data_IF_527943416994
#
_entry.id   IF_527943416994
#
_cell.length_a   1.000
_cell.length_b   1.000
_cell.length_c   1.000
_cell.angle_alpha   90.00
_cell.angle_beta   90.00
_cell.angle_gamma   90.00
#
_symmetry.space_group_name_H-M   'P 1'
#
loop_
_entity.id
_entity.type
_entity.pdbx_description
1 polymer ?
#
# COMPACT_ATOMS: atom_id res chain seq x y z
N UNK A 1 -18.69 5.59 -3.50
CA UNK A 1 -19.75 5.28 -3.09
C UNK A 1 -19.46 3.92 -2.14
N UNK A 2 -18.68 2.84 -2.50
CA UNK A 2 -18.01 1.92 -1.70
C UNK A 2 -18.04 2.28 -0.19
N UNK A 3 -17.14 3.32 0.15
CA UNK A 3 -16.38 3.63 1.08
C UNK A 3 -17.41 4.31 2.02
N UNK A 4 -18.27 4.75 1.22
CA UNK A 4 -20.10 5.51 2.32
C UNK A 4 -20.49 4.23 2.73
N UNK A 5 -20.59 3.01 1.71
CA UNK A 5 -21.27 2.07 2.36
C UNK A 5 -20.46 1.89 3.35
N UNK A 6 -19.35 1.73 3.51
CA UNK A 6 -18.37 1.23 4.32
C UNK A 6 -18.63 1.87 5.68
N UNK A 7 -19.08 3.34 5.69
CA UNK A 7 -18.98 4.33 6.76
C UNK A 7 -17.28 4.84 7.02
N UNK A 8 -16.50 4.17 5.85
CA UNK A 8 -14.80 4.24 6.57
C UNK A 8 -14.17 5.24 5.36
N UNK A 9 -13.05 5.68 5.61
CA UNK A 9 -11.94 6.44 4.17
C UNK A 9 -11.94 5.72 3.39
N UNK A 10 -11.32 6.16 2.04
CA UNK A 10 -11.29 5.76 0.80
C UNK A 10 -10.31 4.28 0.72
N UNK A 11 -9.24 4.70 1.60
CA UNK A 11 -8.00 3.48 1.49
C UNK A 11 -8.50 2.92 2.01
N UNK A 12 -8.95 3.01 3.49
CA UNK A 12 -9.40 1.88 4.15
C UNK A 12 -9.94 0.54 3.88
N UNK A 13 -11.07 1.02 2.46
CA UNK A 13 -12.05 0.33 2.01
C UNK A 13 -11.67 -0.49 0.73
N UNK A 14 -10.66 0.49 0.51
CA UNK A 14 -8.93 -0.25 -1.15
C UNK A 14 -8.29 -1.44 -0.05
N UNK A 15 -7.91 -0.92 1.14
CA UNK A 15 -7.32 -1.90 1.62
C UNK A 15 -7.99 -3.34 2.06
N UNK A 16 -9.04 -3.01 1.64
CA UNK A 16 -9.85 -4.38 2.79
C UNK A 16 -10.54 -4.63 1.51
N UNK A 17 -10.87 -4.58 -0.08
CA UNK A 17 -10.94 -4.93 -1.21
C UNK A 17 -9.28 -5.99 -1.52
N UNK A 18 -8.61 -5.27 -1.43
CA UNK A 18 -6.86 -6.07 -1.95
C UNK A 18 -6.73 -7.19 -0.81
N UNK A 19 -7.51 -6.54 0.70
CA UNK A 19 -7.39 -8.01 0.94
C UNK A 19 -7.91 -9.30 1.04
N UNK A 20 -9.07 -8.97 0.28
CA UNK A 20 -9.99 -9.91 0.08
C UNK A 20 -10.04 -10.77 -1.25
N UNK A 21 -9.15 -9.76 -2.34
CA UNK A 21 -8.88 -10.43 -3.61
C UNK A 21 -7.37 -10.85 -3.66
N UNK A 22 -6.58 -10.83 -2.66
CA UNK A 22 -5.26 -11.38 -2.31
C UNK A 22 -5.38 -12.43 -1.92
N UNK A 23 -6.61 -12.49 -0.58
CA UNK A 23 -7.25 -13.87 0.25
C UNK A 23 -7.81 -14.47 -0.93
N UNK A 24 -7.94 -14.69 -1.82
CA UNK A 24 -8.87 -15.48 -2.61
C UNK A 24 -8.34 -15.92 -3.64
N UNK A 25 -6.86 -14.94 -3.84
CA UNK A 25 -5.99 -15.06 -5.05
C UNK A 25 -5.57 -16.17 -4.53
N UNK A 26 -4.67 -15.92 -3.12
CA UNK A 26 -3.70 -17.20 -2.47
C UNK A 26 -4.20 -18.39 -1.44
N UNK A 27 -5.61 -18.21 -1.70
CA UNK A 27 -6.29 -19.19 -1.38
C UNK A 27 -5.97 -19.98 0.48
N UNK A 28 -6.25 -18.39 1.29
CA UNK A 28 -5.46 -18.38 2.63
C UNK A 28 -6.72 -17.78 3.27
N UNK A 29 -6.74 -18.14 4.80
CA UNK A 29 -7.44 -17.77 6.01
C UNK A 29 -6.89 -16.56 6.60
N UNK A 30 -5.98 -16.26 6.30
CA UNK A 30 -5.43 -14.86 6.97
C UNK A 30 -4.43 -14.05 5.74
N UNK A 31 -4.35 -13.03 5.67
CA UNK A 31 -3.75 -11.81 4.72
C UNK A 31 -2.61 -11.11 5.80
N UNK A 32 -1.04 -11.05 5.48
CA UNK A 32 -0.15 -10.32 5.86
C UNK A 32 0.07 -9.06 4.68
N UNK A 33 -0.77 -7.89 5.25
CA UNK A 33 -0.27 -6.74 4.19
C UNK A 33 0.62 -6.01 5.34
N UNK A 34 1.20 -4.93 4.09
CA UNK A 34 2.19 -3.73 4.89
C UNK A 34 1.58 -2.57 3.91
N UNK A 35 1.75 -1.46 4.72
CA UNK A 35 1.75 -0.26 4.51
C UNK A 35 2.47 0.64 4.24
N UNK A 36 2.81 1.85 3.78
CA UNK A 36 3.44 2.91 4.09
C UNK A 36 2.33 4.14 4.39
N UNK A 37 3.12 5.31 5.23
CA UNK A 37 2.74 6.42 5.45
C UNK A 37 3.48 7.38 5.52
N UNK A 38 3.51 8.68 5.38
CA UNK A 38 4.33 9.76 5.64
C UNK A 38 4.41 9.74 7.31
N UNK A 39 5.77 10.38 7.32
CA UNK A 39 5.83 10.42 8.94
C UNK A 39 6.49 11.85 9.13
N UNK A 40 6.39 13.14 8.09
CA UNK A 40 7.43 14.57 7.58
C UNK A 40 6.54 14.90 8.87
N UNK A 41 5.43 15.14 8.71
CA UNK A 41 4.74 15.69 9.85
C UNK A 41 5.17 15.74 11.53
N UNK A 42 4.62 14.46 11.59
CA UNK A 42 5.65 13.47 12.93
C UNK A 42 6.95 13.84 13.52
N UNK A 43 7.70 14.18 12.63
CA UNK A 43 9.05 14.37 12.58
C UNK A 43 9.41 16.03 12.78
N UNK A 44 8.44 16.40 12.66
CA UNK A 44 8.46 18.08 12.93
C UNK A 44 9.04 18.57 11.43
N UNK A 45 9.36 17.85 9.81
CA UNK A 45 10.09 18.14 9.09
C UNK A 45 9.33 18.27 7.77
N UNK A 46 7.93 18.69 7.27
CA UNK A 46 6.82 18.85 6.59
C UNK A 46 7.46 19.15 5.17
N UNK A 47 8.48 19.59 5.10
CA UNK A 47 9.12 19.92 3.34
C UNK A 47 10.45 19.39 3.55
N UNK A 48 10.59 18.22 3.96
CA UNK A 48 11.62 17.41 3.92
C UNK A 48 11.88 16.70 2.51
N UNK A 49 13.33 16.27 2.44
CA UNK A 49 13.01 15.98 0.73
C UNK A 49 13.49 14.21 0.82
N UNK A 50 13.80 14.05 1.78
CA UNK A 50 14.97 12.48 2.07
C UNK A 50 13.31 12.36 2.67
N UNK A 51 13.41 10.62 2.39
CA UNK A 51 12.76 9.79 2.98
C UNK A 51 12.34 9.40 4.13
N UNK A 52 10.61 9.87 4.64
CA UNK A 52 10.13 10.01 6.15
C UNK A 52 8.89 9.02 5.84
N UNK A 53 9.18 7.65 5.48
CA UNK A 53 8.36 6.36 5.62
C UNK A 53 8.22 5.75 6.57
N UNK A 54 7.35 5.59 7.49
CA UNK A 54 7.06 5.15 8.20
C UNK A 54 6.85 3.52 7.68
N UNK A 55 6.37 2.36 8.05
CA UNK A 55 6.13 0.80 7.22
C UNK A 55 5.59 0.22 8.41
N UNK A 56 4.05 -0.11 7.87
CA UNK A 56 3.64 -1.36 9.31
C UNK A 56 3.15 -2.17 8.25
N UNK A 57 3.01 -3.52 9.61
CA UNK A 57 2.41 -4.72 8.77
C UNK A 57 1.27 -4.86 9.86
N UNK A 58 0.31 -5.96 9.35
CA UNK A 58 -1.08 -6.13 9.89
C UNK A 58 -0.95 -7.60 9.44
N UNK A 59 -1.31 -8.30 10.09
CA UNK A 59 -1.58 -9.87 10.04
C UNK A 59 -3.16 -9.27 10.30
N UNK A 60 -3.94 -9.72 8.95
CA UNK A 60 -5.62 -9.91 9.19
C UNK A 60 -6.41 -11.61 8.96
N UNK A 61 -6.78 -11.70 10.00
CA UNK A 61 -7.57 -13.18 9.67
C UNK A 61 -8.68 -12.68 8.99
N UNK A 62 -9.15 -13.62 8.08
CA UNK A 62 -10.45 -13.04 6.77
C UNK A 62 -10.92 -14.45 6.43
N UNK A 63 -12.13 -14.33 6.74
CA UNK A 63 -12.85 -15.79 5.92
C UNK A 63 -13.40 -15.21 4.75
N UNK A 64 -13.87 -16.26 3.92
CA UNK A 64 -14.54 -16.22 2.24
C UNK A 64 -15.22 -15.08 1.94
N UNK A 65 -16.55 -15.48 2.86
CA UNK A 65 -17.48 -15.05 3.05
C UNK A 65 -17.51 -13.66 4.02
N UNK A 66 -16.52 -12.98 4.65
CA UNK A 66 -16.15 -11.59 5.40
C UNK A 66 -17.13 -10.55 4.81
N UNK A 67 -18.16 -9.91 4.76
CA UNK A 67 -18.86 -8.94 4.63
C UNK A 67 -17.52 -7.42 4.71
N UNK A 68 -17.59 -7.06 3.10
CA UNK A 68 -16.50 -5.56 3.19
C UNK A 68 -16.51 -4.40 4.03
N UNK A 69 -17.76 -4.34 4.50
CA UNK A 69 -18.18 -2.82 5.78
C UNK A 69 -17.30 -3.90 6.43
N UNK A 70 -17.49 -4.86 7.56
CA UNK A 70 -16.47 -4.90 8.21
C UNK A 70 -15.06 -5.65 8.37
N UNK A 71 -14.35 -5.71 7.39
CA UNK A 71 -12.76 -5.78 7.04
C UNK A 71 -12.42 -4.24 6.87
N UNK A 72 -13.22 -3.86 6.18
CA UNK A 72 -12.81 -1.95 5.97
C UNK A 72 -12.91 -1.34 7.29
N UNK A 73 -13.76 -1.37 8.14
CA UNK A 73 -14.21 -1.03 9.53
C UNK A 73 -12.80 -1.69 10.10
N UNK A 74 -12.22 -2.90 10.41
CA UNK A 74 -11.08 -3.21 10.94
C UNK A 74 -10.11 -2.54 10.53
N UNK A 75 -9.36 -2.71 9.22
CA UNK A 75 -8.57 -2.38 8.88
C UNK A 75 -8.73 -0.44 9.04
N UNK A 76 -9.52 0.31 9.04
CA UNK A 76 -9.54 1.66 9.45
C UNK A 76 -9.55 1.96 11.14
N UNK A 77 -9.84 1.20 12.07
CA UNK A 77 -9.54 1.38 13.23
C UNK A 77 -7.82 1.25 13.26
N UNK A 78 -7.18 0.15 12.45
CA UNK A 78 -5.96 -0.61 12.24
C UNK A 78 -4.97 0.92 11.79
N UNK A 79 -5.40 1.78 11.19
CA UNK A 79 -4.87 2.66 10.30
C UNK A 79 -4.89 3.82 11.27
N UNK A 80 -6.22 3.98 12.15
CA UNK A 80 -5.89 5.18 12.74
C UNK A 80 -4.93 5.05 14.03
N UNK A 81 -4.83 3.72 14.55
CA UNK A 81 -4.26 3.58 15.36
C UNK A 81 -2.74 3.75 15.37
N UNK A 82 -2.33 3.14 14.24
CA UNK A 82 -0.98 3.79 13.44
C UNK A 82 -0.24 4.86 12.78
N UNK A 83 -1.37 5.68 12.38
CA UNK A 83 -1.73 6.94 11.61
C UNK A 83 -1.38 7.66 12.68
N UNK A 84 -1.69 7.64 14.27
CA UNK A 84 -0.62 8.68 15.27
C UNK A 84 0.71 8.82 15.05
N UNK A 85 1.03 10.98 15.42
CA UNK A 85 2.61 10.46 15.44
C UNK A 85 3.29 10.16 16.07
N UNK A 86 3.11 9.41 17.65
CA UNK A 86 3.25 8.50 18.09
C UNK A 86 4.05 7.50 17.65
N UNK A 87 2.98 6.66 16.72
CA UNK A 87 3.15 5.28 16.42
C UNK A 87 3.99 5.18 15.43
N UNK A 88 4.10 6.48 14.60
CA UNK A 88 4.86 7.18 13.39
C UNK A 88 6.30 7.17 13.70
N UNK A 89 6.81 8.07 15.09
CA UNK A 89 7.76 8.05 15.71
C UNK A 89 8.43 7.06 15.74
N UNK A 90 7.73 6.12 16.76
CA UNK A 90 8.42 4.90 17.40
C UNK A 90 9.11 3.98 16.10
N UNK A 91 7.81 3.69 15.23
CA UNK A 91 8.39 2.83 13.88
C UNK A 91 9.24 3.07 13.01
N UNK A 92 9.36 4.99 12.89
CA UNK A 92 10.87 5.17 12.20
C UNK A 92 11.77 4.69 13.03
N UNK A 93 11.89 5.39 14.59
CA UNK A 93 13.04 5.08 15.58
C UNK A 93 13.42 3.40 15.43
N UNK A 94 12.40 2.64 15.50
CA UNK A 94 12.62 1.27 15.63
C UNK A 94 13.58 0.78 13.78
N UNK A 95 13.03 1.18 13.04
CA UNK A 95 13.44 1.09 11.23
C UNK A 95 14.66 1.84 11.54
N UNK A 96 15.04 2.96 11.68
CA UNK A 96 16.30 3.54 11.83
C UNK A 96 17.24 2.86 12.87
N UNK A 97 17.37 2.67 14.35
CA UNK A 97 17.88 1.92 14.96
C UNK A 97 18.22 0.23 14.36
N UNK A 98 17.59 -0.23 13.41
CA UNK A 98 18.10 -1.58 12.84
C UNK A 98 18.99 -1.26 12.06
N UNK A 99 18.74 -0.07 11.00
CA UNK A 99 19.64 0.36 10.13
C UNK A 99 20.74 0.69 10.37
N UNK A 100 20.87 1.44 11.22
CA UNK A 100 21.49 2.01 12.22
C UNK A 100 22.88 0.79 12.45
N UNK A 101 22.19 0.09 13.51
CA UNK A 101 23.10 -0.66 14.03
C UNK A 101 24.13 -1.94 13.08
N UNK A 102 23.24 -1.87 11.90
CA UNK A 102 23.77 -2.66 10.45
C UNK A 102 25.14 -2.07 9.89
N UNK A 103 24.61 -0.61 9.48
CA UNK A 103 25.55 0.17 8.94
C UNK A 103 26.80 0.36 9.93
N UNK A 104 27.09 0.19 11.33
CA UNK A 104 27.84 0.59 12.39
C UNK A 104 28.58 -0.77 12.86
N UNK A 105 28.30 -1.87 11.95
CA UNK A 105 29.28 -2.70 12.05
C UNK A 105 30.39 -2.98 10.90
N UNK A 106 31.33 -3.46 11.11
CA UNK A 106 32.82 -3.20 10.61
C UNK A 106 32.87 -4.27 9.98
N UNK A 107 32.05 -4.42 8.83
CA UNK A 107 31.90 -5.48 7.71
C UNK A 107 31.84 -5.15 6.68
N UNK A 108 31.78 -6.33 5.47
CA UNK A 108 31.65 -5.81 4.12
C UNK A 108 30.29 -5.53 3.61
N UNK A 109 30.19 -5.13 2.76
CA UNK A 109 28.75 -4.79 2.29
C UNK A 109 27.74 -5.41 1.60
N UNK A 110 28.52 -6.77 1.39
CA UNK A 110 27.56 -7.73 1.61
C UNK A 110 27.27 -8.89 2.66
N UNK A 111 28.08 -8.59 3.65
CA UNK A 111 28.13 -9.15 4.88
C UNK A 111 26.64 -8.55 5.41
N UNK A 112 26.77 -6.81 5.04
CA UNK A 112 25.40 -5.93 5.65
C UNK A 112 24.39 -6.73 5.14
N UNK A 113 24.25 -7.22 3.47
CA UNK A 113 22.90 -7.05 2.48
C UNK A 113 22.92 -8.32 3.60
N UNK A 114 23.55 -9.37 3.38
CA UNK A 114 22.74 -10.55 4.25
C UNK A 114 22.11 -10.16 6.11
N UNK A 115 22.65 -9.59 6.10
CA UNK A 115 22.30 -9.33 7.73
C UNK A 115 20.65 -8.67 7.38
N UNK A 116 20.96 -7.83 6.33
CA UNK A 116 19.37 -6.82 6.32
C UNK A 116 18.75 -8.34 5.46
N UNK A 117 18.93 -8.78 5.18
CA UNK A 117 17.83 -9.61 4.13
C UNK A 117 17.36 -11.13 5.09
N UNK A 118 18.57 -11.29 6.28
CA UNK A 118 17.73 -11.89 7.44
C UNK A 118 17.39 -11.70 8.56
N UNK A 119 17.09 -10.27 8.78
CA UNK A 119 16.28 -9.38 9.17
C UNK A 119 14.87 -9.21 8.83
N UNK A 120 14.94 -9.07 7.18
CA UNK A 120 13.54 -9.05 6.63
C UNK A 120 13.14 -10.17 6.96
N UNK A 121 13.21 -11.80 7.06
CA UNK A 121 13.04 -12.80 7.10
C UNK A 121 12.88 -13.27 8.59
N UNK A 122 13.43 -13.02 9.46
CA UNK A 122 13.25 -12.75 10.90
C UNK A 122 11.86 -12.24 11.32
N UNK A 123 11.37 -10.75 10.91
CA UNK A 123 10.50 -9.84 11.36
C UNK A 123 9.52 -10.31 9.91
N UNK A 124 9.48 -11.05 9.63
CA UNK A 124 8.13 -12.30 9.08
C UNK A 124 7.66 -11.34 7.74
N UNK A 125 9.06 -10.72 7.24
CA UNK A 125 9.14 -10.35 5.70
C UNK A 125 9.52 -11.47 4.86
N UNK A 126 8.62 -11.76 3.92
CA UNK A 126 7.55 -10.49 2.61
C UNK A 126 6.18 -11.13 3.55
N UNK A 127 5.35 -9.86 3.60
CA UNK A 127 4.20 -9.34 3.59
C UNK A 127 3.73 -10.52 2.27
N UNK A 128 2.73 -10.69 2.28
CA UNK A 128 1.56 -11.32 0.93
C UNK A 128 1.50 -10.19 0.15
N UNK A 129 1.27 -8.79 0.49
CA UNK A 129 1.41 -7.88 -0.55
C UNK A 129 1.64 -6.57 0.67
N UNK A 130 2.06 -5.77 0.21
CA UNK A 130 2.35 -4.19 0.32
C UNK A 130 1.32 -3.11 -0.45
N UNK A 131 0.70 -1.99 -0.01
CA UNK A 131 0.38 -1.12 -0.37
C UNK A 131 0.43 0.05 -0.39
N UNK A 132 0.61 1.08 -1.06
CA UNK A 132 0.54 2.69 -0.95
C UNK A 132 0.07 3.04 -1.80
N UNK A 133 -0.54 4.51 -1.19
CA UNK A 133 -1.87 5.60 -1.75
C UNK A 133 -1.35 7.34 -1.54
N UNK A 134 -0.74 7.22 -2.67
CA UNK A 134 -0.24 9.24 -2.83
C UNK A 134 -1.22 9.53 -2.93
N UNK A 135 -2.65 9.31 -3.07
CA UNK A 135 -3.53 10.28 -3.04
C UNK A 135 -3.35 10.87 -4.39
N UNK A 136 -3.77 12.72 -4.42
CA UNK A 136 -3.59 13.33 -5.83
C UNK A 136 -2.22 13.65 -5.67
N UNK A 137 -1.69 13.12 -6.67
CA UNK A 137 -0.03 14.31 -5.74
C UNK A 137 0.22 15.68 -6.22
N UNK A 138 -0.58 16.05 -7.14
CA UNK A 138 -0.60 18.07 -7.33
C UNK A 138 -1.33 18.68 -6.41
N UNK A 139 -2.31 17.65 -5.83
CA UNK A 139 -3.97 18.34 -5.40
C UNK A 139 -3.59 19.90 -4.48
N UNK A 140 -2.67 19.42 -3.19
CA UNK A 140 -2.11 20.65 -2.42
C UNK A 140 -1.76 21.89 -2.81
N UNK A 141 -0.45 21.46 -3.54
CA UNK A 141 0.73 22.59 -4.22
C UNK A 141 -0.03 22.94 -5.36
N UNK A 142 -0.19 22.88 -6.50
CA UNK A 142 -1.12 23.51 -7.99
C UNK A 142 -2.02 22.56 -8.20
N UNK A 143 -3.41 23.14 -7.86
CA UNK A 143 -4.10 22.96 -8.37
C UNK A 143 -4.87 23.24 -9.71
N UNK A 144 -3.95 24.22 -10.85
CA UNK A 144 -3.76 24.41 -11.93
C UNK A 144 -2.91 23.68 -12.54
N UNK A 145 -1.62 22.68 -12.00
CA UNK A 145 -1.17 21.42 -12.65
C UNK A 145 -2.05 20.62 -13.06
N UNK A 146 -3.07 20.52 -12.39
CA UNK A 146 -3.39 18.92 -12.45
C UNK A 146 -4.52 18.96 -13.55
N UNK A 147 -5.01 20.13 -13.92
CA UNK A 147 -6.14 19.92 -14.71
C UNK A 147 -5.22 19.76 -16.63
N UNK A 148 -4.08 19.87 -16.47
CA UNK A 148 -2.73 19.36 -17.88
C UNK A 148 -2.67 18.03 -17.45
N UNK A 149 -2.83 17.12 -16.48
CA UNK A 149 -2.26 16.17 -16.26
C UNK A 149 -3.36 14.98 -16.13
N UNK A 150 -3.47 14.50 -17.75
CA UNK A 150 -4.54 13.55 -17.71
C UNK A 150 -4.08 11.84 -16.97
N UNK A 151 -3.19 11.64 -16.85
CA UNK A 151 -2.96 10.45 -15.93
C UNK A 151 -1.40 10.87 -15.19
N UNK A 152 -1.43 9.70 -14.10
CA UNK A 152 -0.34 9.31 -13.05
C UNK A 152 -0.75 8.38 -12.43
N UNK A 153 0.94 7.62 -12.79
CA UNK A 153 1.34 6.63 -11.99
C UNK A 153 2.80 6.39 -11.56
N UNK A 154 2.59 5.70 -10.45
CA UNK A 154 3.98 5.41 -9.77
C UNK A 154 4.33 4.25 -9.49
N UNK A 155 5.44 4.04 -10.10
CA UNK A 155 6.01 2.55 -9.58
C UNK A 155 7.53 2.24 -8.70
N UNK A 156 8.02 1.79 -7.79
CA UNK A 156 8.21 1.38 -7.15
C UNK A 156 8.85 0.16 -6.91
N UNK A 157 10.14 -0.44 -7.45
CA UNK A 157 10.69 -2.02 -7.66
C UNK A 157 9.78 -2.75 -6.42
N UNK A 158 9.14 -3.99 -6.91
CA UNK A 158 8.88 -4.69 -6.42
C UNK A 158 9.77 -5.87 -5.90
N UNK A 159 10.35 -5.95 -4.20
CA UNK A 159 10.97 -6.72 -3.29
C UNK A 159 10.42 -8.03 -3.17
N UNK A 160 11.42 -9.19 -2.94
CA UNK A 160 10.19 -10.35 -2.74
C UNK A 160 10.01 -10.74 -3.65
N UNK A 161 8.72 -11.50 -2.20
CA UNK A 161 7.83 -12.38 -3.14
C UNK A 161 6.11 -11.85 -2.87
N UNK A 162 6.36 -10.78 -2.07
CA UNK A 162 5.53 -9.50 -1.82
C UNK A 162 4.30 -9.35 -3.34
N UNK A 163 3.33 -9.09 -3.22
CA UNK A 163 2.43 -8.36 -4.22
C UNK A 163 2.65 -7.06 -4.00
N UNK A 164 3.13 -5.83 -4.69
CA UNK A 164 2.97 -4.48 -4.85
C UNK A 164 1.84 -3.89 -5.40
N UNK A 165 1.32 -2.91 -4.63
CA UNK A 165 0.02 -2.30 -5.07
C UNK A 165 0.31 -0.89 -4.89
N UNK A 166 0.14 0.13 -5.74
CA UNK A 166 0.41 1.68 -5.32
C UNK A 166 -0.45 2.11 -6.28
N UNK A 167 -1.21 2.91 -5.40
CA UNK A 167 -2.50 3.44 -5.90
C UNK A 167 -2.32 5.19 -5.54
N UNK A 168 -2.53 5.53 -6.93
CA UNK A 168 -2.94 7.22 -7.37
C UNK A 168 -4.43 7.74 -7.63
N UNK A 169 -4.84 8.54 -7.41
CA UNK A 169 -5.53 9.06 -7.40
C UNK A 169 -5.76 10.34 -8.09
N UNK A 170 -6.57 10.70 -9.69
CA UNK A 170 -6.16 12.14 -10.07
C UNK A 170 -7.72 11.86 -11.07
N UNK A 171 -8.45 12.97 -11.11
CA UNK A 171 -9.77 13.14 -12.13
C UNK A 171 -11.34 12.26 -11.01
N UNK A 172 -11.04 11.79 -10.29
CA UNK A 172 -12.05 10.91 -9.38
C UNK A 172 -11.91 9.44 -9.73
N UNK A 173 -10.33 9.46 -10.50
CA UNK A 173 -9.75 7.67 -10.72
C UNK A 173 -9.26 7.15 -10.09
N UNK A 174 -9.36 6.00 -9.23
CA UNK A 174 -7.90 5.64 -8.81
C UNK A 174 -7.24 4.69 -9.85
N UNK A 175 -6.15 5.07 -9.93
CA UNK A 175 -5.05 3.82 -10.84
C UNK A 175 -4.46 3.55 -9.69
N UNK A 176 -4.44 1.94 -9.94
CA UNK A 176 -3.94 1.04 -9.61
C UNK A 176 -3.07 0.20 -10.29
N UNK A 177 -1.60 0.73 -9.99
CA UNK A 177 -0.25 -0.47 -10.19
C UNK A 177 -0.11 -1.28 -9.75
N UNK A 178 0.06 -2.61 -10.48
CA UNK A 178 0.53 -3.51 -9.73
C UNK A 178 1.67 -4.41 -10.49
N UNK A 179 2.62 -4.99 -9.17
CA UNK A 179 3.80 -5.01 -9.31
C UNK A 179 4.15 -6.53 -8.88
N UNK A 180 4.95 -7.44 -9.50
CA UNK A 180 5.04 -8.61 -9.06
C UNK A 180 6.42 -9.27 -9.47
N UNK A 181 7.36 -9.36 -8.86
CA UNK A 181 8.78 -9.97 -8.90
C UNK A 181 8.56 -11.34 -9.64
N UNK A 182 7.66 -12.19 -9.35
CA UNK A 182 7.36 -13.44 -9.76
C UNK A 182 5.90 -13.67 -10.89
N UNK A 183 5.90 -13.81 -11.67
CA UNK A 183 5.01 -13.70 -12.36
C UNK A 183 3.47 -15.04 -11.43
N UNK A 184 2.43 -14.07 -11.81
CA UNK A 184 1.14 -14.08 -10.81
C UNK A 184 0.17 -14.41 -11.55
N UNK A 185 -0.20 -15.54 -12.86
CA UNK A 185 -1.08 -15.44 -13.58
C UNK A 185 -2.47 -15.27 -12.76
N UNK A 186 -3.44 -14.63 -13.93
CA UNK A 186 -4.86 -14.82 -12.85
C UNK A 186 -5.05 -13.71 -11.82
N UNK A 187 -3.53 -12.84 -11.48
CA UNK A 187 -4.43 -11.81 -10.53
C UNK A 187 -4.93 -11.01 -10.39
N UNK A 188 -4.39 -10.89 -11.70
CA UNK A 188 -5.46 -9.56 -12.20
C UNK A 188 -6.86 -9.28 -12.51
N UNK A 189 -7.14 -10.66 -13.10
CA UNK A 189 -8.45 -11.33 -13.22
C UNK A 189 -9.21 -11.14 -11.83
N UNK A 190 -8.40 -12.35 -10.81
CA UNK A 190 -9.23 -12.33 -9.41
C UNK A 190 -9.30 -10.47 -8.70
N UNK A 191 -8.02 -9.68 -8.82
CA UNK A 191 -8.41 -8.44 -8.41
C UNK A 191 -9.32 -7.51 -9.03
N UNK A 192 -9.81 -7.45 -10.66
CA UNK A 192 -11.05 -6.71 -10.96
C UNK A 192 -12.41 -7.86 -10.89
N UNK A 193 -12.60 -8.76 -10.26
CA UNK A 193 -13.32 -9.68 -9.90
C UNK A 193 -14.13 -9.19 -8.31
N UNK A 194 -12.92 -9.24 -7.60
CA UNK A 194 -13.17 -8.82 -6.25
C UNK A 194 -13.95 -6.97 -6.21
N UNK A 195 -13.19 -6.49 -6.66
CA UNK A 195 -13.92 -4.72 -7.32
C UNK A 195 -15.50 -5.40 -8.05
N UNK A 196 -15.59 -5.79 -9.09
CA UNK A 196 -16.45 -5.81 -9.59
C UNK A 196 -17.75 -6.29 -8.56
N UNK A 197 -17.77 -7.03 -8.08
CA UNK A 197 -18.44 -8.24 -7.03
C UNK A 197 -18.81 -6.96 -5.84
N UNK A 198 -18.16 -5.77 -5.72
CA UNK A 198 -18.68 -4.40 -4.83
C UNK A 198 -19.24 -3.69 -5.74
N UNK A 199 -19.93 -4.05 -7.03
CA UNK A 199 -20.10 -2.92 -7.73
C UNK A 199 -19.16 -1.48 -8.00
N UNK A 200 -17.85 -2.09 -7.68
CA UNK A 200 -16.94 -0.84 -8.53
C UNK A 200 -16.45 -1.40 -9.93
N UNK A 201 -16.60 0.18 -10.82
CA UNK A 201 -16.20 -0.37 -11.81
C UNK A 201 -14.99 -0.38 -12.38
N UNK A 202 -14.10 -1.27 -12.91
CA UNK A 202 -12.87 -1.60 -13.24
C UNK A 202 -12.76 -1.15 -14.45
N UNK A 203 -11.72 0.10 -15.15
CA UNK A 203 -11.45 0.37 -16.47
C UNK A 203 -10.49 -0.30 -16.52
N UNK A 204 -10.10 -0.27 -18.19
CA UNK A 204 -8.88 -0.97 -18.56
C UNK A 204 -8.03 0.16 -19.31
N UNK A 205 -6.68 0.73 -19.44
CA UNK A 205 -5.69 1.56 -19.48
C UNK A 205 -5.84 1.99 -20.80
N UNK A 206 -6.28 0.69 -21.74
CA UNK A 206 -7.06 1.41 -23.31
C UNK A 206 -7.98 2.19 -23.08
N UNK A 207 -9.10 1.95 -22.34
CA UNK A 207 -10.60 2.92 -22.29
C UNK A 207 -10.72 3.92 -21.71
N UNK A 208 -8.98 3.93 -20.96
CA UNK A 208 -9.00 5.70 -20.88
C UNK A 208 -8.45 6.83 -21.86
N UNK A 209 -8.29 6.13 -22.94
CA UNK A 209 -7.75 6.81 -24.18
C UNK A 209 -9.18 7.03 -25.25
N UNK A 210 -10.01 6.26 -24.77
CA UNK A 210 -11.16 6.31 -26.02
C UNK A 210 -12.41 7.37 -26.03
N UNK A 211 -12.08 7.69 -24.28
CA UNK A 211 -13.51 9.15 -23.90
C UNK A 211 -13.00 10.42 -24.46
N UNK A 212 -11.53 10.26 -25.14
CA UNK A 212 -10.71 11.62 -24.98
C UNK A 212 -10.70 12.42 -26.23
N UNK A 213 -11.34 11.41 -27.23
CA UNK A 213 -11.22 11.93 -28.88
C UNK A 213 -12.81 12.23 -29.30
#
# INVERSE_FOLDING_TARGET
DAALRCGVKPFSTLTALLCKAVRAYLDKDEVLYSYSTDARDALGAPNALYNCVASFQRKLPLTADAPLAEVAVGVDADLKENLSAERKLFRIAEQMGWVYRVYQQKASLSIKKRIFQMGEYISGFPADFWVSYLGGPFAPSSPELTRYIEDFQTWVPADGASIGLECTSLHGIITLCVKNKVPRPGFAEALRAAFEAEGIKVLEAAELGADNT
#
